data_IF_870475899837
#
_entry.id   IF_870475899837
#
_cell.length_a   1.000
_cell.length_b   1.000
_cell.length_c   1.000
_cell.angle_alpha   90.00
_cell.angle_beta   90.00
_cell.angle_gamma   90.00
#
_symmetry.space_group_name_H-M   'P 1'
#
loop_
_entity.id
_entity.type
_entity.pdbx_description
1 polymer ?
#
# COMPACT_ATOMS: atom_id res chain seq x y z
N UNK A 1 -18.54 -14.06 24.99
CA UNK A 1 -18.71 -14.57 23.45
C UNK A 1 -18.53 -13.31 22.33
N UNK A 2 -17.72 -13.54 21.48
CA UNK A 2 -17.85 -12.78 20.44
C UNK A 2 -18.49 -13.42 19.15
N UNK A 3 -19.72 -13.05 19.20
CA UNK A 3 -20.80 -13.38 18.60
C UNK A 3 -20.03 -13.52 16.39
N UNK A 4 -20.24 -14.45 15.89
CA UNK A 4 -19.94 -15.19 14.56
C UNK A 4 -20.29 -13.47 13.56
N UNK A 5 -21.14 -13.12 13.56
CA UNK A 5 -20.83 -11.87 13.06
C UNK A 5 -20.47 -10.46 13.55
N UNK A 6 -19.92 -10.00 14.24
CA UNK A 6 -18.79 -9.62 14.97
C UNK A 6 -17.11 -9.50 14.52
N UNK A 7 -17.11 -11.62 14.68
CA UNK A 7 -16.20 -11.54 13.82
C UNK A 7 -16.18 -11.45 12.17
N UNK A 8 -17.20 -11.71 11.39
CA UNK A 8 -17.09 -11.09 10.34
C UNK A 8 -16.43 -9.53 10.29
N UNK A 9 -17.36 -8.81 10.61
CA UNK A 9 -17.86 -7.57 10.42
C UNK A 9 -16.27 -6.98 10.43
N UNK A 10 -15.35 -7.20 11.83
CA UNK A 10 -14.09 -6.51 12.15
C UNK A 10 -12.74 -7.52 10.98
N UNK A 11 -12.97 -8.85 10.17
CA UNK A 11 -12.79 -9.29 9.20
C UNK A 11 -13.10 -8.44 8.03
N UNK A 12 -13.71 -7.66 7.79
CA UNK A 12 -14.03 -7.00 6.69
C UNK A 12 -13.34 -5.38 6.68
N UNK A 13 -13.41 -5.08 7.69
CA UNK A 13 -12.84 -4.26 7.76
C UNK A 13 -11.60 -4.27 7.87
N UNK A 14 -10.84 -5.40 8.48
CA UNK A 14 -9.29 -5.30 8.27
C UNK A 14 -8.66 -5.48 6.54
N UNK A 15 -10.05 -5.78 5.73
CA UNK A 15 -9.55 -5.88 4.45
C UNK A 15 -9.72 -4.62 3.97
N UNK A 16 -11.40 -3.94 4.07
CA UNK A 16 -11.28 -2.95 3.19
C UNK A 16 -9.43 -1.59 3.65
N UNK A 17 -9.56 -1.52 4.84
CA UNK A 17 -8.30 -0.43 5.38
C UNK A 17 -7.17 -1.28 5.05
N UNK A 18 -6.73 -2.32 4.60
CA UNK A 18 -5.41 -2.88 4.06
C UNK A 18 -5.12 -2.41 2.48
N UNK A 19 -6.94 -2.79 1.75
CA UNK A 19 -7.06 -1.98 0.58
C UNK A 19 -6.79 -0.19 0.37
N UNK A 20 -7.12 0.14 1.15
CA UNK A 20 -6.74 1.50 0.93
C UNK A 20 -6.37 1.86 1.87
N UNK A 21 -5.19 1.33 2.37
CA UNK A 21 -3.51 1.36 2.65
C UNK A 21 -2.81 1.36 1.59
N UNK A 22 -3.08 0.21 0.57
CA UNK A 22 -2.27 -0.15 -0.55
C UNK A 22 -2.03 0.99 -1.78
N UNK A 23 -3.14 1.40 -1.72
CA UNK A 23 -3.87 2.71 -2.97
C UNK A 23 -3.14 3.66 -2.08
N UNK A 24 -2.38 3.70 -1.11
CA UNK A 24 -1.69 5.28 -0.62
C UNK A 24 -0.02 5.20 -1.51
N UNK A 25 0.19 6.30 -1.90
CA UNK A 25 1.47 6.52 -2.15
C UNK A 25 2.62 5.97 -1.02
N UNK A 26 3.41 5.44 -1.23
CA UNK A 26 4.78 4.74 -0.71
C UNK A 26 5.75 5.94 -0.30
N UNK A 27 6.15 6.35 -1.83
CA UNK A 27 6.64 7.30 -2.12
C UNK A 27 6.82 8.04 -3.04
N UNK A 28 7.29 8.95 -3.86
CA UNK A 28 7.52 9.93 -4.78
C UNK A 28 8.96 10.35 -5.33
N UNK A 29 8.99 9.84 -6.80
CA UNK A 29 10.07 10.34 -6.88
C UNK A 29 10.90 10.47 -8.34
N UNK A 30 11.14 12.00 -8.24
CA UNK A 30 11.12 12.49 -9.78
C UNK A 30 12.70 12.72 -10.27
N UNK A 31 13.13 12.20 -11.36
CA UNK A 31 14.47 12.00 -12.04
C UNK A 31 14.43 12.20 -13.11
N UNK A 32 15.41 12.96 -14.01
CA UNK A 32 15.61 12.65 -15.58
C UNK A 32 14.51 12.86 -16.15
N UNK A 33 13.28 13.74 -15.90
CA UNK A 33 12.15 13.63 -16.61
C UNK A 33 11.12 12.68 -16.30
N UNK A 34 11.39 11.71 -15.52
CA UNK A 34 10.34 10.86 -15.23
C UNK A 34 10.15 11.21 -13.63
N UNK A 35 8.71 10.97 -13.95
CA UNK A 35 7.97 11.02 -12.48
C UNK A 35 7.53 9.48 -11.86
N UNK A 36 7.69 8.88 -10.66
CA UNK A 36 7.80 7.66 -10.05
C UNK A 36 6.98 7.85 -8.50
N UNK A 37 5.79 7.31 -9.00
CA UNK A 37 4.78 7.06 -7.83
C UNK A 37 4.69 5.94 -7.31
N UNK A 38 4.95 5.52 -6.70
CA UNK A 38 5.08 4.09 -6.06
C UNK A 38 3.79 3.77 -4.71
N UNK A 39 3.17 2.82 -5.05
CA UNK A 39 1.90 2.49 -4.11
C UNK A 39 2.52 1.81 -2.72
N UNK A 40 1.91 1.32 -2.31
CA UNK A 40 1.85 0.61 -0.63
C UNK A 40 1.67 -1.16 -1.21
N UNK A 41 0.20 -0.97 -2.05
CA UNK A 41 0.28 -2.40 -2.89
C UNK A 41 1.10 -2.95 -3.89
N UNK A 42 2.52 -2.28 -4.05
CA UNK A 42 3.79 -2.94 -5.24
C UNK A 42 3.56 -2.40 -6.28
N UNK A 43 2.41 -1.35 -6.45
CA UNK A 43 2.67 -0.85 -8.36
C UNK A 43 3.45 0.13 -8.03
N UNK A 44 4.02 0.30 -9.53
CA UNK A 44 4.72 1.96 -8.89
C UNK A 44 4.18 2.85 -10.90
N UNK A 45 3.68 3.63 -10.37
CA UNK A 45 3.29 4.37 -11.93
C UNK A 45 4.45 4.91 -12.03
N UNK A 46 4.75 5.15 -13.45
CA UNK A 46 5.33 6.06 -14.00
C UNK A 46 4.99 7.27 -14.80
N UNK A 47 5.51 8.27 -15.30
CA UNK A 47 4.99 9.02 -16.56
C UNK A 47 6.50 9.92 -16.99
N UNK A 48 6.50 10.00 -18.38
CA UNK A 48 7.72 10.87 -18.82
C UNK A 48 7.37 11.91 -18.93
N UNK A 49 7.80 13.25 -18.36
CA UNK A 49 7.56 14.52 -18.06
C UNK A 49 7.24 15.25 -19.08
N UNK A 50 8.16 15.15 -20.74
CA UNK A 50 8.09 15.51 -21.88
C UNK A 50 7.24 15.22 -22.97
N UNK A 51 6.94 13.94 -22.62
CA UNK A 51 5.88 13.24 -23.83
C UNK A 51 4.67 12.75 -23.38
N UNK A 52 4.75 12.78 -22.15
CA UNK A 52 3.01 12.01 -20.83
C UNK A 52 3.41 10.78 -21.32
N UNK A 53 3.93 10.03 -21.68
CA UNK A 53 4.35 8.43 -21.66
C UNK A 53 3.81 8.03 -20.04
N UNK A 54 2.97 7.35 -20.18
CA UNK A 54 2.79 6.38 -18.71
C UNK A 54 2.72 4.89 -18.97
N UNK A 55 2.97 4.06 -17.55
CA UNK A 55 3.40 3.28 -18.23
C UNK A 55 3.57 2.43 -16.14
N UNK A 56 2.88 1.34 -16.25
CA UNK A 56 2.98 0.27 -14.57
C UNK A 56 3.95 -0.46 -14.30
N UNK A 57 4.73 -0.74 -13.51
CA UNK A 57 5.46 -1.72 -13.54
C UNK A 57 5.09 -2.15 -12.05
N UNK A 58 5.47 -3.54 -11.60
CA UNK A 58 4.97 -4.41 -10.62
C UNK A 58 3.64 -4.62 -10.68
N UNK A 59 3.12 -5.55 -9.70
CA UNK A 59 1.83 -6.33 -9.57
C UNK A 59 1.42 -5.93 -8.39
N UNK A 60 -0.01 -5.41 -8.21
CA UNK A 60 -0.54 -5.45 -6.69
C UNK A 60 -0.47 -6.60 -5.96
N UNK A 61 -0.54 -6.59 -4.83
CA UNK A 61 -0.13 -7.68 -4.11
C UNK A 61 -0.89 -8.61 -3.80
N UNK A 62 -1.39 -9.59 -3.93
CA UNK A 62 -2.91 -10.55 -3.38
C UNK A 62 -3.36 -9.84 -2.27
N UNK A 63 -4.68 -10.31 -1.85
CA UNK A 63 -5.62 -9.46 -1.03
C UNK A 63 -4.35 -10.04 0.71
N UNK A 64 -4.27 -11.05 0.71
CA UNK A 64 -3.15 -12.19 1.76
C UNK A 64 -2.21 -11.39 1.74
N UNK A 65 -1.39 -10.67 1.25
CA UNK A 65 -0.07 -9.95 1.09
C UNK A 65 -0.38 -9.07 1.54
N UNK A 66 -1.32 -8.37 1.12
CA UNK A 66 -1.55 -6.74 1.34
C UNK A 66 -1.51 -6.62 3.01
N UNK A 67 -2.84 -7.62 3.48
CA UNK A 67 -2.89 -7.53 4.75
C UNK A 67 -1.87 -7.82 5.28
N UNK A 68 -1.02 -8.54 5.31
CA UNK A 68 0.58 -8.67 6.02
C UNK A 68 1.23 -7.71 6.01
N UNK A 69 1.17 -7.12 4.55
CA UNK A 69 2.28 -6.03 4.93
C UNK A 69 1.50 -5.24 5.41
N UNK A 70 -0.04 -4.65 5.57
CA UNK A 70 -0.43 -3.72 6.21
C UNK A 70 -0.36 -3.68 7.96
N UNK A 71 -0.75 -5.13 8.55
CA UNK A 71 -0.77 -5.78 10.00
C UNK A 71 1.07 -5.48 10.55
N UNK A 72 1.79 -5.50 9.41
CA UNK A 72 3.42 -5.35 9.68
C UNK A 72 3.48 -4.08 9.80
N UNK A 73 3.05 -3.01 9.14
CA UNK A 73 3.23 -1.56 9.53
C UNK A 73 2.20 -1.21 10.40
N UNK A 74 1.51 -1.45 10.76
CA UNK A 74 0.47 -0.97 12.06
C UNK A 74 1.23 -1.78 13.13
N UNK A 75 1.93 -2.76 13.02
CA UNK A 75 2.97 -2.93 14.16
C UNK A 75 4.45 -2.01 14.52
N UNK A 76 5.03 -1.81 13.53
CA UNK A 76 6.32 -1.36 13.64
C UNK A 76 5.68 0.26 13.68
N UNK A 77 4.29 0.82 13.39
CA UNK A 77 4.01 1.94 13.65
C UNK A 77 3.79 2.34 15.21
N UNK A 78 2.99 1.01 15.77
CA UNK A 78 2.31 0.47 17.45
C UNK A 78 3.91 1.20 18.43
N UNK A 79 4.60 0.61 17.66
CA UNK A 79 6.01 0.77 18.31
C UNK A 79 7.04 1.79 18.29
N UNK A 80 6.73 2.44 17.38
CA UNK A 80 6.97 3.88 17.25
C UNK A 80 8.54 3.85 15.97
N UNK A 81 8.48 2.60 15.68
CA UNK A 81 9.83 2.64 14.41
C UNK A 81 8.88 2.97 13.27
N UNK A 82 9.84 3.57 12.29
CA UNK A 82 9.48 4.42 11.19
C UNK A 82 9.34 3.13 10.25
N UNK A 83 7.68 2.49 9.75
CA UNK A 83 8.05 2.00 8.84
C UNK A 83 8.32 1.95 7.48
N UNK A 84 8.60 2.68 7.18
CA UNK A 84 9.31 3.57 5.94
C UNK A 84 10.78 2.93 5.81
N UNK A 85 11.63 3.15 7.00
CA UNK A 85 12.78 2.60 7.39
C UNK A 85 13.92 4.69 7.45
N UNK A 86 13.17 5.39 7.65
CA UNK A 86 13.92 6.12 8.00
C UNK A 86 14.81 6.24 9.78
#
# INVERSE_FOLDING_TARGET
>A
MMTQYKEQVEEYKAKMEAEEWGNRVKYLHASNGVLEVAYNNGETHFEETATGKKWIEGQADSKKTLIQRFEKFMADVSIGRDPYGQ
#
